data_IF_591153126519
#
_entry.id   IF_591153126519
#
_cell.length_a   1.000
_cell.length_b   1.000
_cell.length_c   1.000
_cell.angle_alpha   90.00
_cell.angle_beta   90.00
_cell.angle_gamma   90.00
#
_symmetry.space_group_name_H-M   'P 1'
#
loop_
_entity.id
_entity.type
_entity.pdbx_description
1 polymer ?
#
# COMPACT_ATOMS: atom_id res chain seq x y z
N UNK A 1 2.53 21.73 -6.01
CA UNK A 1 3.10 20.67 -6.02
C UNK A 1 2.85 19.69 -4.34
N UNK A 2 2.11 18.98 -4.63
CA UNK A 2 1.98 18.03 -3.07
C UNK A 2 2.99 17.37 -3.04
N UNK A 3 3.50 17.92 -1.49
CA UNK A 3 4.11 17.58 -0.71
C UNK A 3 3.79 15.75 -0.26
N UNK A 4 4.97 15.03 -0.08
CA UNK A 4 5.00 13.51 -0.10
C UNK A 4 4.38 13.43 1.11
N UNK A 5 4.35 14.16 2.16
CA UNK A 5 3.64 13.85 3.40
C UNK A 5 2.23 14.51 3.63
N UNK A 6 1.82 15.14 2.28
CA UNK A 6 -0.07 15.63 2.61
C UNK A 6 -0.58 14.32 2.94
N UNK A 7 -0.37 13.25 2.49
CA UNK A 7 -1.53 11.80 2.66
C UNK A 7 -1.85 11.96 4.31
N UNK A 8 -0.98 12.10 4.89
CA UNK A 8 -1.23 11.92 6.80
C UNK A 8 -0.34 13.28 7.52
N UNK A 9 -0.24 13.50 6.63
CA UNK A 9 0.07 14.97 7.63
C UNK A 9 -0.99 15.57 8.92
N UNK A 10 -2.17 15.36 8.27
CA UNK A 10 -3.28 16.25 8.84
C UNK A 10 -3.46 14.79 10.11
N UNK A 11 -3.92 13.38 9.91
CA UNK A 11 -4.11 12.53 10.70
C UNK A 11 -3.15 12.77 12.06
N UNK A 12 -1.52 12.45 11.24
CA UNK A 12 -0.76 11.95 12.12
C UNK A 12 0.33 13.19 12.73
N UNK A 13 0.18 13.94 12.12
CA UNK A 13 0.96 15.17 12.30
C UNK A 13 0.04 16.71 13.61
N UNK A 14 -1.29 16.67 12.94
CA UNK A 14 -2.01 17.24 13.19
C UNK A 14 -3.11 17.12 14.65
N UNK A 15 -3.47 15.92 14.17
CA UNK A 15 -3.92 14.98 15.56
C UNK A 15 -3.19 14.17 16.17
N UNK A 16 -2.09 14.01 16.18
CA UNK A 16 -0.83 13.16 16.51
C UNK A 16 -1.13 11.83 16.83
N UNK A 17 -1.58 11.22 15.87
CA UNK A 17 -1.81 9.65 15.34
C UNK A 17 -0.50 9.06 14.99
N UNK A 18 -0.03 8.13 15.61
CA UNK A 18 0.70 7.09 15.09
C UNK A 18 0.26 6.61 13.61
N UNK A 19 1.64 6.48 12.63
CA UNK A 19 1.29 6.36 11.34
C UNK A 19 0.33 5.05 11.13
N UNK A 20 1.01 4.35 11.57
CA UNK A 20 -0.32 2.44 11.69
C UNK A 20 -1.66 2.81 11.84
N UNK A 21 -1.80 3.59 12.85
CA UNK A 21 -3.44 4.33 12.78
C UNK A 21 -3.99 4.49 11.35
N UNK A 22 -3.62 5.04 10.60
CA UNK A 22 -3.62 5.33 8.92
C UNK A 22 -3.51 4.32 8.11
N UNK A 23 -2.19 4.10 7.78
CA UNK A 23 -1.78 3.12 7.02
C UNK A 23 -2.07 1.41 7.54
N UNK A 24 -2.21 1.22 8.37
CA UNK A 24 -2.82 -0.52 8.89
C UNK A 24 -4.27 -0.64 9.09
N UNK A 25 -4.59 0.44 10.19
CA UNK A 25 -5.76 0.18 10.73
C UNK A 25 -6.63 0.99 9.75
N UNK A 26 -6.04 1.35 8.92
CA UNK A 26 -6.81 2.48 7.97
C UNK A 26 -8.00 3.72 8.62
N UNK A 27 -7.76 4.22 9.91
CA UNK A 27 -9.04 4.86 10.20
C UNK A 27 -8.18 6.48 10.64
N UNK A 28 -8.35 6.97 10.02
CA UNK A 28 -8.78 7.49 8.75
C UNK A 28 -8.01 6.41 7.84
N UNK A 29 -9.09 6.29 6.55
CA UNK A 29 -8.47 5.53 5.23
C UNK A 29 -6.95 6.67 4.67
N UNK A 30 -6.13 5.74 4.08
CA UNK A 30 -5.40 7.20 3.62
C UNK A 30 -6.02 8.05 2.62
N UNK A 31 -6.75 7.71 1.76
CA UNK A 31 -7.50 8.65 1.19
C UNK A 31 -8.29 9.85 1.40
N UNK A 32 -8.84 9.77 2.79
CA UNK A 32 -9.80 10.30 3.39
C UNK A 32 -8.73 11.40 4.06
N UNK A 33 -7.87 10.82 4.72
CA UNK A 33 -6.72 11.74 5.31
C UNK A 33 -6.04 12.57 4.21
N UNK A 34 -5.86 12.49 3.09
CA UNK A 34 -5.65 13.03 1.98
C UNK A 34 -6.55 14.40 1.60
N UNK A 35 -7.97 13.65 1.55
CA UNK A 35 -9.19 14.50 1.18
C UNK A 35 -9.22 15.89 2.19
N UNK A 36 -9.41 15.00 3.71
CA UNK A 36 -9.03 16.10 4.54
C UNK A 36 -8.01 17.15 4.46
N UNK A 37 -7.08 16.95 3.74
CA UNK A 37 -5.74 17.68 4.15
C UNK A 37 -6.01 19.10 3.22
N UNK A 38 -6.44 18.26 2.13
CA UNK A 38 -6.67 19.53 0.78
C UNK A 38 -8.28 20.13 1.20
N UNK A 39 -9.14 20.52 1.93
CA UNK A 39 -9.97 20.61 2.66
C UNK A 39 -9.74 22.07 3.12
N UNK A 40 -8.60 21.48 4.66
CA UNK A 40 -8.32 22.17 5.67
C UNK A 40 -7.47 22.84 5.19
N UNK A 41 -6.69 23.06 3.88
CA UNK A 41 -5.54 23.86 3.54
C UNK A 41 -6.56 24.91 2.53
N UNK A 42 -7.58 24.48 1.99
CA UNK A 42 -8.65 25.41 1.05
C UNK A 42 -7.89 25.46 -0.36
N UNK A 43 -6.90 24.45 -0.93
CA UNK A 43 -6.33 24.24 -1.99
C UNK A 43 -7.19 23.35 -2.87
N UNK A 44 -6.84 23.38 -4.48
CA UNK A 44 -7.24 22.70 -5.24
C UNK A 44 -6.32 21.44 -5.27
N UNK A 45 -6.99 19.86 -5.09
CA UNK A 45 -6.38 18.94 -5.02
C UNK A 45 -6.22 17.94 -6.26
N UNK A 46 -4.86 17.49 -6.10
CA UNK A 46 -5.04 15.73 -7.15
C UNK A 46 -4.58 14.92 -6.34
N UNK A 47 -5.97 14.14 -6.28
CA UNK A 47 -5.44 12.79 -5.55
C UNK A 47 -4.83 11.73 -6.62
N UNK A 48 -3.75 11.32 -6.39
CA UNK A 48 -3.80 10.08 -7.07
C UNK A 48 -3.87 8.59 -6.36
N UNK A 49 -4.62 8.91 -5.29
CA UNK A 49 -5.10 7.82 -4.47
C UNK A 49 -6.19 6.84 -4.95
N UNK A 50 -6.73 7.39 -5.69
CA UNK A 50 -8.03 6.46 -6.53
C UNK A 50 -7.43 4.70 -6.32
N UNK A 51 -8.18 3.78 -5.58
CA UNK A 51 -8.24 3.05 -4.78
C UNK A 51 -9.29 2.26 -5.76
N UNK A 52 -8.61 0.97 -6.49
CA UNK A 52 -9.98 0.04 -7.04
C UNK A 52 -9.46 -1.25 -6.19
N UNK A 53 -10.39 -1.68 -5.44
CA UNK A 53 -10.10 -3.41 -4.82
C UNK A 53 -9.92 -4.20 -5.90
N UNK A 54 -8.79 -4.92 -6.29
CA UNK A 54 -8.68 -5.71 -6.79
C UNK A 54 -8.20 -7.17 -6.22
N UNK A 55 -9.37 -7.89 -6.28
CA UNK A 55 -9.32 -8.91 -5.52
C UNK A 55 -7.80 -10.37 -5.62
N UNK A 56 -7.19 -10.88 -4.54
CA UNK A 56 -6.09 -11.93 -5.05
C UNK A 56 -6.62 -12.70 -5.48
N UNK A 57 -5.81 -13.61 -5.94
CA UNK A 57 -5.81 -14.86 -7.23
C UNK A 57 -6.74 -15.71 -6.25
N UNK A 58 -8.18 -16.53 -7.11
CA UNK A 58 -8.98 -17.35 -5.99
C UNK A 58 -8.25 -18.20 -5.32
N UNK A 59 -7.24 -18.76 -5.43
CA UNK A 59 -6.54 -19.44 -4.98
C UNK A 59 -5.55 -19.07 -3.89
N UNK A 60 -5.20 -18.05 -3.62
CA UNK A 60 -4.45 -17.21 -2.72
C UNK A 60 -4.73 -16.68 -1.62
N UNK A 61 -4.61 -16.86 -0.34
CA UNK A 61 -4.92 -16.22 0.82
C UNK A 61 -3.79 -15.04 1.05
N UNK A 62 -4.14 -14.06 2.04
CA UNK A 62 -2.90 -13.31 2.94
C UNK A 62 -3.85 -12.76 4.39
N UNK A 63 -2.49 -12.81 5.05
CA UNK A 63 -2.83 -12.70 6.56
C UNK A 63 -1.92 -11.56 6.59
N UNK A 64 -2.06 -10.93 7.55
CA UNK A 64 -1.34 -9.94 8.16
C UNK A 64 -1.32 -10.10 9.61
N UNK A 65 -0.54 -10.20 10.45
CA UNK A 65 0.10 -9.97 11.79
C UNK A 65 1.19 -9.30 12.25
N UNK A 66 0.37 -8.69 13.42
CA UNK A 66 1.42 -7.97 14.11
C UNK A 66 2.34 -8.50 14.67
N UNK A 67 3.58 -8.93 14.87
CA UNK A 67 4.90 -9.68 15.28
C UNK A 67 6.08 -8.85 16.50
N UNK A 68 5.29 -7.45 15.93
CA UNK A 68 6.52 -6.03 17.31
C UNK A 68 5.17 -5.28 17.37
N UNK A 69 5.04 -4.29 18.71
CA UNK A 69 4.64 -3.22 18.68
C UNK A 69 5.06 -2.41 20.26
N UNK A 70 5.87 -1.19 19.91
CA UNK A 70 6.13 -0.68 20.89
C UNK A 70 5.76 0.81 21.11
N UNK A 71 6.16 2.13 21.63
CA UNK A 71 5.75 3.41 21.75
C UNK A 71 6.49 3.91 20.54
N UNK A 72 7.35 3.19 19.72
CA UNK A 72 8.12 3.95 18.99
C UNK A 72 7.87 3.53 17.49
N UNK A 73 7.69 1.90 17.11
CA UNK A 73 7.20 0.84 15.94
C UNK A 73 6.07 0.57 16.54
N UNK A 74 5.90 -0.03 15.33
CA UNK A 74 5.23 -1.34 14.53
C UNK A 74 5.58 -2.26 13.58
N UNK A 75 5.50 -3.44 13.98
CA UNK A 75 5.85 -4.46 12.57
C UNK A 75 5.14 -5.40 12.53
N UNK A 76 4.79 -4.98 11.01
CA UNK A 76 3.67 -6.09 10.57
C UNK A 76 4.02 -7.12 9.75
N UNK A 77 4.24 -8.92 9.90
CA UNK A 77 3.79 -9.57 8.85
C UNK A 77 3.31 -10.08 8.56
N UNK A 78 3.11 -9.96 6.59
CA UNK A 78 2.18 -10.28 6.10
C UNK A 78 2.58 -11.99 5.37
N UNK A 79 1.81 -12.65 5.57
CA UNK A 79 2.42 -13.87 5.05
C UNK A 79 1.11 -13.93 3.53
N UNK A 80 1.62 -14.32 2.49
CA UNK A 80 0.83 -14.55 1.18
C UNK A 80 0.53 -16.34 0.89
N UNK A 81 -0.46 -16.79 0.91
CA UNK A 81 -0.50 -18.18 0.73
C UNK A 81 -0.96 -18.65 -0.94
N UNK A 82 -0.25 -19.54 -1.44
CA UNK A 82 -1.13 -20.45 -2.47
C UNK A 82 -0.50 -21.73 -2.47
N UNK A 83 -1.07 -22.20 -3.46
CA UNK A 83 -0.70 -23.93 -3.88
C UNK A 83 0.98 -24.10 -4.15
N UNK A 84 1.64 -22.47 -4.54
CA UNK A 84 3.19 -23.22 -5.01
C UNK A 84 3.80 -22.71 -4.11
N UNK A 85 3.46 -22.29 -2.85
CA UNK A 85 4.07 -22.17 -1.47
C UNK A 85 4.26 -20.80 -0.41
N UNK A 86 4.33 -20.23 0.41
CA UNK A 86 3.94 -19.29 1.17
C UNK A 86 5.15 -18.05 0.76
N UNK A 87 4.89 -17.19 0.43
CA UNK A 87 5.69 -15.77 0.75
C UNK A 87 5.54 -14.97 2.00
N UNK A 88 6.10 -14.08 1.91
CA UNK A 88 5.96 -13.45 3.60
C UNK A 88 6.83 -11.77 3.38
N UNK A 89 6.19 -11.31 3.97
CA UNK A 89 7.11 -9.67 3.87
C UNK A 89 6.56 -9.27 5.53
N UNK A 90 7.84 -8.30 5.57
CA UNK A 90 7.51 -7.56 6.91
C UNK A 90 7.42 -6.15 6.28
N UNK A 91 6.91 -5.28 6.97
CA UNK A 91 6.80 -3.59 7.23
C UNK A 91 7.33 -2.95 8.64
N UNK A 92 7.92 -1.97 8.66
CA UNK A 92 8.32 -1.18 9.61
C UNK A 92 6.92 -0.29 9.87
N UNK A 93 6.81 0.12 10.54
CA UNK A 93 5.74 1.40 10.98
C UNK A 93 6.18 2.25 11.63
N UNK A 94 6.46 3.52 11.60
CA UNK A 94 7.24 4.95 12.65
C UNK A 94 6.32 5.39 13.15
N UNK A 95 6.45 6.13 14.05
CA UNK A 95 5.05 7.05 14.69
C UNK A 95 4.68 7.90 13.48
N UNK A 96 5.46 8.99 12.31
CA UNK A 96 5.28 9.70 12.19
C UNK A 96 5.99 9.45 10.78
N UNK A 97 5.94 8.09 10.23
CA UNK A 97 6.71 7.87 8.66
C UNK A 97 6.24 6.95 8.18
N UNK A 98 5.84 6.94 6.63
CA UNK A 98 5.32 6.34 6.06
C UNK A 98 5.64 4.71 6.74
N UNK A 99 5.05 3.81 6.29
CA UNK A 99 5.63 2.08 6.47
C UNK A 99 6.95 1.84 5.56
N UNK A 100 7.51 1.56 5.69
CA UNK A 100 8.51 0.84 5.08
C UNK A 100 9.07 -0.89 5.19
N UNK A 101 8.91 -1.39 3.53
CA UNK A 101 9.14 -3.14 3.70
C UNK A 101 10.70 -2.81 4.17
N UNK A 102 10.98 -4.06 5.38
CA UNK A 102 11.98 -4.20 5.87
C UNK A 102 12.59 -5.99 5.38
N UNK A 103 11.70 -6.52 4.73
CA UNK A 103 11.56 -7.48 4.04
C UNK A 103 10.85 -8.28 2.87
N UNK A 104 10.76 -8.18 1.89
CA UNK A 104 10.10 -8.59 0.77
C UNK A 104 9.77 -9.65 0.57
N UNK A 105 8.71 -9.44 -0.31
CA UNK A 105 7.89 -11.28 -0.35
C UNK A 105 9.03 -12.10 -1.24
N UNK A 106 9.62 -11.82 -2.37
CA UNK A 106 10.78 -12.27 -3.21
C UNK A 106 11.70 -12.07 -2.41
N UNK A 107 12.57 -13.37 -2.00
CA UNK A 107 14.07 -13.44 -1.68
C UNK A 107 15.03 -13.97 -2.69
N UNK A 108 14.26 -14.89 -3.45
CA UNK A 108 14.51 -15.50 -4.39
C UNK A 108 14.15 -15.58 -5.54
N UNK A 109 14.14 -15.14 -6.74
CA UNK A 109 12.81 -14.87 -7.74
C UNK A 109 12.75 -16.38 -8.44
N UNK A 110 14.35 -17.27 -8.49
CA UNK A 110 14.00 -18.31 -9.38
C UNK A 110 13.34 -19.65 -8.66
N UNK A 111 13.73 -19.90 -7.20
CA UNK A 111 13.11 -20.49 -6.36
C UNK A 111 11.22 -20.22 -5.86
N UNK A 112 11.26 -18.86 -6.12
CA UNK A 112 9.54 -18.57 -5.97
C UNK A 112 8.82 -18.05 -6.90
N UNK A 113 9.07 -18.31 -8.00
CA UNK A 113 8.82 -17.85 -9.53
C UNK A 113 7.01 -18.35 -9.30
N UNK A 114 6.61 -19.51 -9.22
CA UNK A 114 5.70 -20.30 -9.40
C UNK A 114 4.60 -19.23 -8.17
N UNK A 115 5.05 -18.92 -6.92
CA UNK A 115 4.54 -18.32 -5.73
C UNK A 115 4.36 -16.57 -6.46
N UNK A 116 5.26 -16.36 -6.80
CA UNK A 116 5.41 -15.14 -7.30
C UNK A 116 4.14 -14.61 -8.33
N UNK A 117 4.28 -15.71 -9.38
CA UNK A 117 3.32 -15.73 -10.22
C UNK A 117 1.57 -15.14 -9.32
N UNK A 118 1.00 -16.35 -8.48
CA UNK A 118 0.01 -16.12 -7.51
C UNK A 118 -0.08 -14.14 -7.28
N UNK A 119 0.72 -14.04 -6.69
CA UNK A 119 1.03 -12.80 -5.98
C UNK A 119 0.59 -11.04 -6.95
N UNK A 120 1.51 -11.71 -8.36
CA UNK A 120 1.38 -10.68 -9.27
C UNK A 120 -0.52 -10.86 -10.51
N UNK A 121 -0.65 -12.48 -10.45
CA UNK A 121 -1.70 -12.46 -11.69
C UNK A 121 -2.98 -12.38 -10.41
N UNK A 122 -3.36 -10.96 -10.50
CA UNK A 122 -5.12 -10.96 -9.40
C UNK A 122 -6.07 -11.30 -10.13
N UNK A 123 -7.09 -10.69 -9.35
CA UNK A 123 -8.43 -11.39 -9.90
C UNK A 123 -9.15 -9.81 -10.47
N UNK A 124 -8.71 -9.95 -11.85
CA UNK A 124 -9.11 -8.64 -12.78
C UNK A 124 -10.76 -8.85 -13.11
N UNK A 125 -11.25 -9.92 -12.96
CA UNK A 125 -12.82 -10.28 -13.56
C UNK A 125 -13.51 -9.53 -12.14
N UNK A 126 -12.73 -9.14 -11.08
CA UNK A 126 -13.97 -8.75 -9.98
C UNK A 126 -13.68 -7.68 -9.35
N UNK A 127 -12.76 -6.47 -10.19
CA UNK A 127 -12.50 -5.57 -9.70
C UNK A 127 -13.53 -4.91 -8.97
N UNK A 128 -13.57 -3.73 -7.92
CA UNK A 128 -14.55 -3.13 -7.22
C UNK A 128 -14.01 -1.74 -7.34
N UNK A 129 -14.61 -0.63 -8.39
CA UNK A 129 -14.25 0.64 -7.95
C UNK A 129 -14.91 1.26 -6.69
N UNK A 130 -15.64 0.97 -5.90
CA UNK A 130 -16.56 1.37 -4.99
C UNK A 130 -15.81 2.55 -4.43
N UNK A 131 -14.60 1.79 -4.07
CA UNK A 131 -13.50 3.19 -2.71
C UNK A 131 -13.28 4.43 -3.78
N UNK A 132 -13.17 4.00 -4.99
CA UNK A 132 -13.06 5.21 -5.98
C UNK A 132 -14.06 6.13 -5.88
N UNK A 133 -15.21 6.09 -6.28
CA UNK A 133 -16.44 6.36 -6.12
C UNK A 133 -16.52 7.25 -5.18
N UNK A 134 -16.20 6.46 -3.80
CA UNK A 134 -16.64 7.01 -2.17
C UNK A 134 -15.38 8.30 -2.11
N UNK A 135 -14.10 8.16 -2.50
CA UNK A 135 -13.00 8.89 -2.58
C UNK A 135 -13.20 10.10 -3.59
N UNK A 136 -13.85 9.94 -4.70
CA UNK A 136 -14.69 11.12 -5.52
C UNK A 136 -15.46 11.77 -5.12
N UNK A 137 -16.56 11.02 -4.73
CA UNK A 137 -17.63 11.89 -3.77
C UNK A 137 -17.47 12.75 -2.81
N UNK A 138 -16.10 12.50 -1.60
CA UNK A 138 -15.64 12.84 -0.14
C UNK A 138 -14.90 14.36 -0.91
N UNK A 139 -14.49 14.04 -1.85
CA UNK A 139 -13.36 15.02 -2.51
C UNK A 139 -14.74 16.37 -3.29
N UNK A 140 -15.32 16.28 -3.87
CA UNK A 140 -15.87 17.25 -4.84
C UNK A 140 -15.53 18.00 -5.54
N UNK A 141 -16.03 19.31 -5.28
CA UNK A 141 -15.31 20.49 -6.31
C UNK A 141 -14.09 20.73 -5.61
N UNK A 142 -13.67 20.26 -4.93
CA UNK A 142 -11.90 20.23 -3.67
C UNK A 142 -11.11 20.32 -4.89
N UNK A 143 -11.62 19.29 -5.47
CA UNK A 143 -10.31 18.74 -6.49
C UNK A 143 -10.75 17.72 -7.48
N UNK A 144 -9.88 16.90 -7.88
CA UNK A 144 -9.44 15.73 -9.05
C UNK A 144 -9.58 14.26 -8.63
N UNK A 145 -9.82 13.38 -8.56
CA UNK A 145 -9.18 12.39 -7.97
C UNK A 145 -8.63 11.77 -9.13
N UNK A 146 -7.46 10.78 -9.54
CA UNK A 146 -7.19 10.25 -10.33
C UNK A 146 -6.88 9.10 -9.78
N UNK A 147 -6.57 7.82 -10.77
CA UNK A 147 -6.82 6.33 -10.46
C UNK A 147 -4.55 6.12 -11.05
N UNK A 148 -4.65 5.69 -10.00
CA UNK A 148 -2.74 5.05 -9.90
C UNK A 148 -3.12 3.51 -10.53
N UNK A 149 -2.23 3.41 -11.86
CA UNK A 149 -1.97 2.24 -12.33
C UNK A 149 -0.93 1.65 -12.20
N UNK A 150 -0.40 0.64 -11.85
CA UNK A 150 1.04 0.45 -11.67
C UNK A 150 1.54 -0.33 -12.88
N UNK A 151 2.69 0.51 -13.32
CA UNK A 151 3.10 -0.45 -14.30
C UNK A 151 3.77 -1.76 -14.28
N UNK A 152 4.19 -2.41 -14.87
CA UNK A 152 4.74 -3.76 -14.99
C UNK A 152 5.98 -3.59 -14.38
N UNK A 153 7.06 -2.71 -14.41
CA UNK A 153 8.24 -2.54 -14.00
C UNK A 153 8.35 -2.60 -11.98
N UNK A 154 7.22 -2.91 -11.34
CA UNK A 154 6.86 -2.72 -10.38
C UNK A 154 7.22 -4.23 -9.10
N UNK A 155 7.85 -5.10 -10.39
CA UNK A 155 8.25 -6.56 -9.51
C UNK A 155 9.33 -5.93 -8.39
N UNK A 156 10.14 -4.88 -8.68
CA UNK A 156 11.46 -4.64 -7.75
C UNK A 156 10.51 -4.42 -6.24
N UNK A 157 9.38 -3.58 -6.52
CA UNK A 157 8.68 -3.32 -4.76
C UNK A 157 8.48 -4.52 -4.11
N UNK A 158 8.29 -5.44 -4.79
CA UNK A 158 8.25 -7.52 -3.96
C UNK A 158 9.49 -8.08 -3.74
N UNK A 159 10.87 -7.61 -4.66
CA UNK A 159 11.59 -8.47 -4.52
C UNK A 159 12.85 -8.07 -3.61
N UNK A 160 13.54 -8.68 -3.20
CA UNK A 160 14.89 -8.41 -2.20
C UNK A 160 15.90 -9.08 -2.52
N UNK A 161 17.66 -8.49 -3.28
CA UNK A 161 17.34 -7.17 -2.78
C UNK A 161 17.24 -6.54 -4.15
N UNK A 162 17.07 -5.49 -3.89
CA UNK A 162 16.58 -4.79 -5.48
C UNK A 162 17.38 -4.84 -6.57
N UNK A 163 19.16 -4.50 -6.39
CA UNK A 163 19.77 -4.82 -6.91
C UNK A 163 19.81 -6.28 -7.37
N UNK A 164 19.42 -6.88 -7.26
CA UNK A 164 19.33 -8.55 -7.83
C UNK A 164 18.32 -8.34 -9.01
N UNK A 165 17.65 -7.24 -8.89
CA UNK A 165 16.59 -7.03 -10.21
C UNK A 165 17.29 -6.50 -11.49
N UNK A 166 18.37 -6.00 -10.83
CA UNK A 166 19.54 -5.10 -12.47
C UNK A 166 20.23 -6.47 -13.05
N UNK A 167 20.69 -7.61 -12.23
CA UNK A 167 21.48 -8.50 -12.83
C UNK A 167 20.63 -9.50 -13.49
N UNK A 168 18.95 -9.42 -13.37
CA UNK A 168 18.42 -10.69 -14.11
C UNK A 168 18.36 -9.89 -15.59
N UNK A 169 18.25 -8.83 -16.05
CA UNK A 169 18.66 -7.86 -17.61
C UNK A 169 19.84 -8.36 -17.84
N UNK A 170 20.90 -8.61 -17.43
CA UNK A 170 22.23 -8.95 -18.26
C UNK A 170 22.64 -10.39 -18.27
#
# INVERSE_FOLDING_TARGET
PCAPDTNWTIPVRLKNLPSWQVYYHNDPPIWKAYNDTVKYYGVEGFSHHGEYDMPLHPDAEEKREIIHQDDEKMVVKTTFRCPAGDLTQEETFLIKEPPTPTKRFITDFVKQYDAARYLFFRDVKNISFTRYEEMRSDMGDNGAVGMCMYLPTLIHMWREPVESCYFDYF
#
